data_IF_536070350276
#
_entry.id   IF_536070350276
#
_cell.length_a   1.000
_cell.length_b   1.000
_cell.length_c   1.000
_cell.angle_alpha   90.00
_cell.angle_beta   90.00
_cell.angle_gamma   90.00
#
_symmetry.space_group_name_H-M   'P 1'
#
loop_
_entity.id
_entity.type
_entity.pdbx_description
1 polymer ?
#
# COMPACT_ATOMS: atom_id res chain seq x y z
N UNK A 1 -27.97 -36.93 32.36
CA UNK A 1 -27.76 -36.16 31.03
C UNK A 1 -26.63 -36.07 30.65
N UNK A 2 -25.78 -36.85 29.92
CA UNK A 2 -24.86 -36.89 29.36
C UNK A 2 -24.10 -37.13 27.72
N UNK A 3 -25.58 -37.84 26.98
CA UNK A 3 -25.46 -38.05 25.76
C UNK A 3 -25.06 -37.12 24.07
N UNK A 4 -25.59 -35.91 24.96
CA UNK A 4 -25.54 -34.97 23.81
C UNK A 4 -24.21 -33.97 23.54
N UNK A 5 -23.43 -34.79 24.43
CA UNK A 5 -22.04 -33.64 24.15
C UNK A 5 -20.78 -34.09 22.93
N UNK A 6 -21.47 -35.62 22.47
CA UNK A 6 -20.67 -36.45 22.21
C UNK A 6 -20.92 -36.31 20.36
N UNK A 7 -21.74 -36.36 19.84
CA UNK A 7 -22.59 -35.85 18.47
C UNK A 7 -22.43 -34.89 18.14
N UNK A 8 -21.79 -33.93 18.60
CA UNK A 8 -21.58 -32.30 17.91
C UNK A 8 -20.09 -32.21 17.48
N UNK A 9 -19.13 -32.98 18.13
CA UNK A 9 -17.85 -32.25 17.61
C UNK A 9 -17.65 -33.06 16.38
N UNK A 10 -18.29 -34.13 15.49
CA UNK A 10 -17.62 -34.68 14.21
C UNK A 10 -18.38 -33.81 13.36
N UNK A 11 -19.16 -32.88 13.34
CA UNK A 11 -20.22 -31.74 12.55
C UNK A 11 -19.49 -30.57 13.08
N UNK A 12 -19.15 -30.18 14.05
CA UNK A 12 -18.71 -29.09 14.57
C UNK A 12 -16.99 -28.89 14.00
N UNK A 13 -16.35 -29.68 14.11
CA UNK A 13 -14.45 -29.95 13.38
C UNK A 13 -14.79 -29.75 12.07
N UNK A 14 -15.95 -30.83 11.15
CA UNK A 14 -15.55 -30.79 10.01
C UNK A 14 -16.21 -29.20 9.11
N UNK A 15 -17.36 -28.61 9.64
CA UNK A 15 -17.33 -27.35 9.39
C UNK A 15 -16.37 -26.04 9.89
N UNK A 16 -15.76 -26.61 11.42
CA UNK A 16 -14.00 -26.05 11.15
C UNK A 16 -12.89 -25.68 9.85
N UNK A 17 -12.64 -27.75 9.71
CA UNK A 17 -11.81 -27.72 8.52
C UNK A 17 -12.30 -26.84 7.03
N UNK A 18 -13.88 -26.91 6.76
CA UNK A 18 -14.32 -26.74 5.50
C UNK A 18 -14.00 -25.23 5.44
N UNK A 19 -14.66 -24.63 6.54
CA UNK A 19 -14.27 -23.11 6.95
C UNK A 19 -12.63 -22.74 6.65
N UNK A 20 -11.98 -22.89 7.28
CA UNK A 20 -10.44 -22.93 7.27
C UNK A 20 -10.18 -23.18 5.76
N UNK A 21 -10.48 -24.19 4.87
CA UNK A 21 -10.23 -24.46 3.39
C UNK A 21 -10.48 -22.88 2.93
N UNK A 22 -11.78 -23.01 2.90
CA UNK A 22 -12.27 -21.96 2.32
C UNK A 22 -11.78 -20.31 2.62
N UNK A 23 -11.42 -20.23 3.44
CA UNK A 23 -11.34 -18.70 4.10
C UNK A 23 -9.57 -18.78 3.47
N UNK A 24 -8.41 -20.08 3.55
CA UNK A 24 -7.34 -19.79 2.58
C UNK A 24 -7.46 -19.74 0.71
N UNK A 25 -8.23 -20.51 0.99
CA UNK A 25 -8.72 -20.78 -0.36
C UNK A 25 -8.95 -19.16 -0.86
N UNK A 26 -9.51 -18.55 -0.41
CA UNK A 26 -10.21 -17.00 -0.51
C UNK A 26 -8.86 -16.36 -0.46
N UNK A 27 -8.32 -16.23 0.29
CA UNK A 27 -7.09 -15.47 0.99
C UNK A 27 -5.95 -16.00 -0.49
N UNK A 28 -5.23 -16.72 -0.64
CA UNK A 28 -4.68 -17.11 -1.60
C UNK A 28 -5.01 -16.31 -3.21
N UNK A 29 -6.59 -16.48 -3.70
CA UNK A 29 -7.14 -15.82 -4.51
C UNK A 29 -7.09 -14.29 -4.37
N UNK A 30 -7.00 -13.44 -3.18
CA UNK A 30 -6.94 -12.34 -3.32
C UNK A 30 -5.41 -11.77 -2.99
N UNK A 31 -4.81 -12.61 -2.32
CA UNK A 31 -3.58 -11.93 -2.49
C UNK A 31 -2.87 -12.32 -4.17
N UNK A 32 -3.30 -13.03 -5.23
CA UNK A 32 -3.14 -13.45 -6.84
C UNK A 32 -3.80 -12.30 -7.31
N UNK A 33 -4.94 -11.11 -6.88
CA UNK A 33 -5.63 -9.98 -6.86
C UNK A 33 -4.54 -9.01 -7.14
N UNK A 34 -3.37 -8.78 -6.26
CA UNK A 34 -1.99 -8.13 -6.11
C UNK A 34 -1.89 -7.91 -7.20
N UNK A 35 -2.22 -6.57 -8.15
CA UNK A 35 -1.59 -6.20 -9.38
C UNK A 35 -0.21 -5.31 -8.28
N UNK A 36 0.91 -6.01 -8.57
CA UNK A 36 1.86 -5.05 -8.45
C UNK A 36 2.08 -3.90 -9.23
N UNK A 37 1.55 -2.93 -9.36
CA UNK A 37 1.49 -1.69 -9.84
C UNK A 37 3.08 -1.26 -9.10
N UNK A 38 3.98 -1.75 -10.68
CA UNK A 38 5.32 -0.93 -10.09
C UNK A 38 5.57 0.17 -10.98
N UNK A 39 5.70 1.38 -9.91
CA UNK A 39 6.46 2.41 -10.54
C UNK A 39 7.96 2.40 -11.05
N UNK A 40 7.98 2.45 -12.07
CA UNK A 40 9.62 2.71 -12.68
C UNK A 40 9.88 4.14 -12.56
N UNK A 41 11.48 4.35 -12.57
CA UNK A 41 11.39 6.04 -12.68
C UNK A 41 11.25 6.65 -13.98
N UNK A 42 10.54 7.63 -13.45
CA UNK A 42 9.82 9.12 -13.90
C UNK A 42 8.64 8.22 -14.34
N UNK A 43 7.56 7.46 -14.14
CA UNK A 43 6.36 7.30 -13.94
C UNK A 43 5.49 7.40 -13.23
N UNK A 44 3.80 7.19 -13.64
CA UNK A 44 2.99 8.02 -12.54
C UNK A 44 1.89 6.68 -13.02
N UNK A 45 1.95 5.87 -11.75
CA UNK A 45 1.04 5.04 -11.96
C UNK A 45 -0.30 4.74 -10.72
N UNK A 46 -1.24 4.63 -11.10
CA UNK A 46 -2.28 4.93 -10.16
C UNK A 46 -2.69 3.43 -10.23
N UNK A 47 -3.23 2.83 -8.55
CA UNK A 47 -3.72 1.27 -7.91
C UNK A 47 -4.76 1.45 -8.25
N UNK A 48 -6.01 0.39 -7.99
CA UNK A 48 -6.65 0.34 -7.85
C UNK A 48 -7.50 0.19 -6.66
N UNK A 49 -6.25 0.39 -5.52
CA UNK A 49 -6.42 0.88 -4.35
C UNK A 49 -6.58 2.51 -3.30
N UNK A 50 -6.56 2.93 -4.35
CA UNK A 50 -6.54 4.55 -4.24
C UNK A 50 -5.87 5.07 -4.24
N UNK A 51 -4.40 4.77 -4.37
CA UNK A 51 -3.25 5.36 -4.37
C UNK A 51 -2.99 5.76 -5.64
N UNK A 52 -1.74 6.56 -5.75
CA UNK A 52 -1.36 7.08 -7.21
C UNK A 52 0.10 7.08 -6.69
N UNK A 53 1.15 6.53 -7.32
CA UNK A 53 2.69 6.61 -7.01
C UNK A 53 2.89 7.45 -8.43
N UNK A 54 3.74 8.46 -7.96
CA UNK A 54 4.22 9.30 -9.23
C UNK A 54 6.12 9.31 -8.79
N UNK A 55 6.85 9.03 -9.42
CA UNK A 55 8.69 8.84 -8.96
C UNK A 55 9.60 9.97 -10.30
N UNK A 56 9.83 10.71 -9.49
CA UNK A 56 10.92 11.93 -10.17
C UNK A 56 12.11 11.69 -9.99
N UNK A 57 12.82 12.09 -10.73
CA UNK A 57 14.65 12.48 -10.48
C UNK A 57 14.77 13.18 -9.69
N UNK A 58 15.40 12.97 -8.36
CA UNK A 58 16.09 13.71 -7.26
C UNK A 58 16.86 14.90 -8.13
N UNK A 59 17.27 14.85 -8.89
CA UNK A 59 18.50 15.57 -9.40
C UNK A 59 20.27 15.16 -9.15
N UNK A 60 19.95 13.68 -7.88
CA UNK A 60 21.34 13.29 -8.01
C UNK A 60 21.06 12.17 -8.11
N UNK A 61 22.86 11.01 -8.25
CA UNK A 61 22.94 10.33 -8.99
C UNK A 61 23.53 10.18 -10.26
N UNK A 62 23.74 8.58 -10.85
CA UNK A 62 24.16 8.90 -11.65
C UNK A 62 23.16 9.47 -13.30
N UNK A 63 23.40 9.66 -14.64
CA UNK A 63 22.55 9.95 -15.30
C UNK A 63 21.83 9.13 -15.91
N UNK A 64 22.26 7.54 -16.01
CA UNK A 64 21.77 5.96 -16.15
C UNK A 64 20.75 5.38 -14.84
N UNK A 65 20.89 6.03 -13.83
CA UNK A 65 20.42 5.11 -12.99
C UNK A 65 20.17 6.68 -11.60
N UNK A 66 19.52 7.53 -12.09
CA UNK A 66 19.33 8.83 -10.93
C UNK A 66 18.81 8.24 -9.67
N UNK A 67 19.09 9.17 -9.06
CA UNK A 67 18.15 8.86 -7.36
C UNK A 67 16.81 9.74 -7.63
N UNK A 68 15.44 8.91 -6.80
CA UNK A 68 14.12 9.01 -7.43
C UNK A 68 13.15 9.29 -6.24
N UNK A 69 12.86 10.60 -5.95
CA UNK A 69 11.45 10.68 -5.42
C UNK A 69 10.16 10.21 -5.30
N UNK A 70 9.66 9.14 -4.83
CA UNK A 70 8.59 8.24 -4.79
C UNK A 70 7.39 9.08 -4.05
N UNK A 71 6.40 10.00 -4.89
CA UNK A 71 5.34 10.78 -4.28
C UNK A 71 4.45 9.36 -4.08
N UNK A 72 3.44 9.19 -3.32
CA UNK A 72 2.35 8.28 -2.91
C UNK A 72 1.46 9.25 -2.38
N UNK A 73 0.18 9.30 -3.04
CA UNK A 73 -0.77 10.16 -3.27
C UNK A 73 -2.34 9.05 -2.37
N UNK A 74 -2.06 8.82 -1.31
CA UNK A 74 -3.66 8.47 -1.02
C UNK A 74 -5.27 9.27 -1.16
N UNK A 75 -5.78 8.40 -2.07
CA UNK A 75 -6.74 9.41 -2.03
C UNK A 75 -7.79 8.74 -0.52
N UNK A 76 -7.77 7.70 -0.45
CA UNK A 76 -8.33 7.77 1.37
C UNK A 76 -8.46 8.36 2.32
N UNK A 77 -7.00 8.58 2.39
CA UNK A 77 -7.19 9.56 3.87
C UNK A 77 -6.52 10.84 3.86
N UNK A 78 -6.62 11.26 1.94
CA UNK A 78 -6.06 13.00 1.95
C UNK A 78 -4.93 13.08 2.02
N UNK A 79 -3.55 11.98 2.07
CA UNK A 79 -2.41 12.43 2.57
C UNK A 79 -1.50 12.20 1.01
N UNK A 80 -0.63 12.85 1.16
CA UNK A 80 0.85 12.80 0.34
C UNK A 80 2.01 12.54 1.02
N UNK A 81 2.57 11.77 0.80
CA UNK A 81 3.65 11.26 1.41
C UNK A 81 4.94 11.34 0.53
N UNK A 82 6.33 11.78 0.70
CA UNK A 82 7.26 11.78 -0.20
C UNK A 82 8.21 10.84 -0.07
N UNK A 83 8.59 9.85 -0.46
CA UNK A 83 9.92 8.88 -0.23
C UNK A 83 11.30 9.03 -0.55
N UNK A 84 12.13 8.88 -0.99
CA UNK A 84 13.64 9.22 -1.64
C UNK A 84 14.02 7.51 -1.10
N UNK A 85 14.51 7.55 -2.60
CA UNK A 85 15.40 6.38 -3.19
C UNK A 85 16.41 6.67 -3.34
N UNK A 86 17.53 6.75 -2.15
CA UNK A 86 18.76 7.16 -2.30
C UNK A 86 20.04 6.91 -3.35
N UNK A 87 19.76 5.28 -2.91
CA UNK A 87 21.19 4.88 -4.24
C UNK A 87 20.40 3.97 -4.91
N UNK A 88 20.14 3.25 -6.08
CA UNK A 88 19.84 2.89 -6.71
C UNK A 88 19.84 1.05 -6.43
N UNK A 89 21.28 0.64 -5.84
CA UNK A 89 21.36 -0.66 -4.82
C UNK A 89 21.49 -0.68 -3.45
N UNK A 90 20.54 0.06 -3.49
CA UNK A 90 20.22 0.36 -1.32
C UNK A 90 18.65 0.02 -1.55
N UNK A 91 18.14 -0.98 -0.88
CA UNK A 91 16.76 -1.07 -1.13
C UNK A 91 16.08 -0.22 -0.31
N UNK A 92 16.72 0.75 0.49
CA UNK A 92 15.95 1.45 1.96
C UNK A 92 14.83 2.53 0.59
N UNK A 93 13.76 2.39 1.62
CA UNK A 93 13.13 4.00 1.21
C UNK A 93 13.16 4.87 2.51
N UNK A 94 13.56 6.19 1.92
CA UNK A 94 13.54 6.77 3.40
C UNK A 94 12.19 7.59 2.69
N UNK A 95 11.07 7.86 4.09
CA UNK A 95 10.43 8.98 3.85
C UNK A 95 10.90 10.31 4.75
N UNK A 96 10.73 11.21 3.35
CA UNK A 96 10.87 12.76 4.03
C UNK A 96 10.14 13.55 4.25
N UNK A 97 8.58 13.36 4.22
CA UNK A 97 7.95 14.28 4.35
C UNK A 97 6.37 13.40 4.15
N UNK A 98 5.71 13.69 4.82
CA UNK A 98 4.05 13.50 4.83
C UNK A 98 3.00 14.81 5.50
N UNK A 99 2.24 14.31 4.62
CA UNK A 99 1.05 16.38 4.74
C UNK A 99 -0.03 15.53 4.32
N UNK A 100 -1.35 16.10 5.06
CA UNK A 100 -2.26 16.16 4.74
C UNK A 100 -2.93 17.24 3.22
N UNK A 101 -3.17 16.44 2.67
CA UNK A 101 -3.71 17.57 0.64
C UNK A 101 -4.25 18.78 1.22
N UNK A 102 -5.91 18.35 1.92
CA UNK A 102 -6.77 19.85 1.93
C UNK A 102 -5.84 20.48 2.50
N UNK A 103 -4.84 20.52 3.62
CA UNK A 103 -3.53 21.33 4.46
C UNK A 103 -2.94 22.14 3.70
N UNK A 104 -2.02 21.27 2.93
CA UNK A 104 -1.22 21.36 1.59
C UNK A 104 -2.28 22.51 0.85
N UNK A 105 -2.91 21.71 0.15
CA UNK A 105 -3.62 22.96 -0.63
C UNK A 105 -4.36 24.39 -0.49
N UNK A 106 -4.68 24.29 1.00
CA UNK A 106 -5.13 25.42 1.66
C UNK A 106 -4.18 26.16 2.22
N UNK A 107 -2.93 26.09 2.28
CA UNK A 107 -1.58 26.33 2.40
C UNK A 107 -1.10 27.05 1.69
N UNK A 108 -1.20 26.10 0.29
CA UNK A 108 -0.91 26.85 -0.92
C UNK A 108 -1.71 28.12 -2.10
N UNK A 109 -3.50 27.86 -1.42
CA UNK A 109 -3.95 28.99 -1.73
C UNK A 109 -3.94 29.92 -0.61
N UNK A 110 -2.76 29.97 0.22
CA UNK A 110 -2.81 31.17 1.04
C UNK A 110 -3.56 31.29 2.33
N UNK A 111 -4.07 30.14 2.58
CA UNK A 111 -5.17 30.35 3.99
C UNK A 111 -4.28 30.53 5.39
N UNK A 112 -3.47 30.22 5.11
CA UNK A 112 -2.72 30.75 6.07
C UNK A 112 -1.84 31.90 6.18
N UNK A 113 -2.30 33.18 5.97
CA UNK A 113 -1.25 34.33 6.14
C UNK A 113 -1.84 34.62 7.79
N UNK A 114 -0.50 34.93 8.35
CA UNK A 114 -0.76 34.83 9.68
C UNK A 114 -1.59 36.57 9.98
#
# INVERSE_FOLDING_TARGET
>A
MSERSQRDTPIASAILLASAFLIAALTIVQAGRLQANKAFAGDAVTGLGGYTLLTASSGFGKDTRPYEFCYVIDNHDEMLFIFEIPQANDKRVVLKSGTSLPGLFAAARGANTP
#
